data_IF_099257815527
#
_entry.id   IF_099257815527
#
_cell.length_a   1.000
_cell.length_b   1.000
_cell.length_c   1.000
_cell.angle_alpha   90.00
_cell.angle_beta   90.00
_cell.angle_gamma   90.00
#
_symmetry.space_group_name_H-M   'P 1'
#
loop_
_entity.id
_entity.type
_entity.pdbx_description
1 polymer ?
#
# COMPACT_ATOMS: atom_id res chain seq x y z
N UNK A 1 8.97 -17.67 -9.27
CA UNK A 1 8.10 -16.73 -7.62
C UNK A 1 8.96 -15.65 -7.93
N UNK A 2 7.77 -14.70 -8.41
CA UNK A 2 8.47 -13.11 -7.93
C UNK A 2 8.44 -12.65 -6.24
N UNK A 3 9.26 -12.57 -6.21
CA UNK A 3 9.35 -11.85 -4.46
C UNK A 3 9.55 -10.18 -4.29
N UNK A 4 8.92 -9.78 -3.23
CA UNK A 4 8.93 -8.74 -3.14
C UNK A 4 10.02 -8.54 -1.95
N UNK A 5 9.41 -9.33 -0.97
CA UNK A 5 9.47 -9.74 0.57
C UNK A 5 9.83 -11.35 0.61
N UNK A 6 10.35 -11.96 1.54
CA UNK A 6 10.13 -13.37 1.86
C UNK A 6 9.05 -13.46 2.04
N UNK A 7 7.99 -14.87 1.83
CA UNK A 7 6.65 -15.72 1.68
C UNK A 7 6.09 -16.23 0.99
N UNK A 8 6.15 -15.27 -0.47
CA UNK A 8 5.18 -15.65 -1.08
C UNK A 8 5.46 -16.03 -2.62
N UNK A 9 4.87 -17.17 -3.38
CA UNK A 9 5.33 -17.87 -4.31
C UNK A 9 4.22 -18.35 -5.21
N UNK A 10 4.81 -17.73 -6.31
CA UNK A 10 3.60 -18.00 -7.63
C UNK A 10 4.16 -18.82 -9.06
N UNK A 11 3.41 -19.83 -9.28
CA UNK A 11 3.85 -21.15 -10.01
C UNK A 11 2.89 -20.81 -10.67
N UNK A 12 2.80 -21.32 -12.56
CA UNK A 12 1.23 -21.77 -13.39
C UNK A 12 2.57 -22.86 -14.14
N UNK A 13 1.10 -24.09 -14.43
CA UNK A 13 1.31 -25.30 -15.17
C UNK A 13 0.57 -25.35 -15.97
N UNK A 14 0.88 -25.84 -17.24
CA UNK A 14 -0.32 -26.24 -18.17
C UNK A 14 -0.15 -27.80 -18.08
N UNK A 15 -1.46 -27.65 -17.63
CA UNK A 15 -1.97 -29.59 -17.77
C UNK A 15 -2.27 -30.53 -19.00
N UNK A 16 -1.47 -31.14 -19.51
CA UNK A 16 -1.34 -31.87 -21.05
C UNK A 16 -2.98 -32.97 -20.50
N UNK A 17 -3.78 -32.69 -20.48
CA UNK A 17 -4.99 -33.50 -20.46
C UNK A 17 -6.28 -32.36 -20.34
N UNK A 18 -6.80 -31.98 -21.46
CA UNK A 18 -8.16 -31.74 -21.80
C UNK A 18 -8.57 -30.13 -21.38
N UNK A 19 -8.17 -29.24 -21.78
CA UNK A 19 -9.05 -27.61 -21.76
C UNK A 19 -8.92 -27.58 -20.68
N UNK A 20 -8.91 -26.42 -20.49
CA UNK A 20 -8.17 -24.96 -19.52
C UNK A 20 -6.85 -24.52 -18.60
N UNK A 21 -5.96 -23.59 -19.05
CA UNK A 21 -5.30 -23.32 -18.27
C UNK A 21 -5.88 -22.62 -16.64
N UNK A 22 -5.24 -22.87 -15.98
CA UNK A 22 -5.38 -22.86 -14.50
C UNK A 22 -4.09 -22.26 -13.61
N UNK A 23 -4.35 -21.23 -12.94
CA UNK A 23 -4.05 -20.07 -12.29
C UNK A 23 -3.61 -20.69 -10.29
N UNK A 24 -2.10 -20.75 -9.93
CA UNK A 24 -2.14 -21.73 -8.92
C UNK A 24 -1.09 -20.76 -8.21
N UNK A 25 -1.51 -20.34 -6.96
CA UNK A 25 -1.20 -20.06 -6.06
C UNK A 25 -0.80 -20.64 -4.74
N UNK A 26 0.49 -21.27 -4.89
CA UNK A 26 1.24 -22.15 -3.79
C UNK A 26 1.61 -21.20 -2.52
N UNK A 27 0.65 -21.06 -1.40
CA UNK A 27 1.05 -20.23 -0.53
C UNK A 27 1.60 -20.84 0.50
N UNK A 28 2.90 -20.40 1.41
CA UNK A 28 3.51 -21.54 2.31
C UNK A 28 2.36 -22.03 3.75
N UNK A 29 1.95 -23.11 3.82
CA UNK A 29 1.62 -23.69 5.23
C UNK A 29 2.21 -23.42 6.52
N UNK A 30 2.44 -22.29 6.77
CA UNK A 30 2.94 -21.78 8.03
C UNK A 30 2.56 -22.47 9.24
N UNK A 31 1.14 -23.00 9.49
CA UNK A 31 0.06 -23.38 10.30
C UNK A 31 0.75 -24.57 11.00
N UNK A 32 1.29 -25.32 10.12
CA UNK A 32 2.29 -26.39 10.22
C UNK A 32 3.38 -26.41 10.98
N UNK A 33 3.89 -25.47 10.78
CA UNK A 33 4.96 -24.81 11.85
C UNK A 33 5.02 -24.44 13.12
N UNK A 34 3.62 -23.83 13.16
CA UNK A 34 3.23 -23.09 13.99
C UNK A 34 1.93 -23.46 14.42
N UNK A 35 1.74 -24.42 15.47
CA UNK A 35 0.47 -25.00 15.89
C UNK A 35 0.30 -24.12 17.20
N UNK A 36 -1.52 -23.78 17.24
CA UNK A 36 -2.16 -22.73 17.71
C UNK A 36 -1.91 -22.78 19.38
N UNK A 37 -1.90 -22.43 20.16
CA UNK A 37 -1.47 -22.15 21.54
C UNK A 37 0.05 -22.32 22.23
N UNK A 38 1.08 -22.81 21.06
CA UNK A 38 2.34 -22.30 21.84
C UNK A 38 3.17 -21.28 21.99
N UNK A 39 4.12 -20.92 22.10
CA UNK A 39 4.62 -20.21 22.78
C UNK A 39 5.15 -19.09 21.92
N UNK A 40 5.48 -20.35 20.37
CA UNK A 40 5.95 -18.90 19.16
C UNK A 40 4.57 -18.37 18.77
N UNK A 41 3.61 -19.27 18.88
CA UNK A 41 1.77 -18.56 18.26
C UNK A 41 1.89 -17.48 19.43
N UNK A 42 2.17 -17.32 20.61
CA UNK A 42 1.98 -15.85 21.31
C UNK A 42 2.50 -15.20 20.95
N UNK A 43 3.39 -15.03 20.38
CA UNK A 43 4.69 -14.22 19.92
C UNK A 43 4.73 -13.93 18.54
N UNK A 44 4.01 -14.55 17.89
CA UNK A 44 3.16 -14.60 16.44
C UNK A 44 2.33 -13.66 16.57
N UNK A 45 1.22 -13.42 17.68
CA UNK A 45 -0.16 -12.84 18.04
C UNK A 45 0.46 -11.41 18.23
N UNK A 46 1.82 -11.81 19.58
CA UNK A 46 1.77 -10.56 20.60
C UNK A 46 2.16 -9.11 19.23
N UNK A 47 3.38 -9.80 18.34
CA UNK A 47 4.05 -9.03 17.06
C UNK A 47 2.59 -8.38 16.43
N UNK A 48 1.74 -9.22 15.79
CA UNK A 48 0.83 -9.49 14.78
C UNK A 48 1.25 -9.72 12.79
N UNK A 49 1.86 -8.51 13.01
CA UNK A 49 2.97 -8.22 11.85
C UNK A 49 4.72 -8.23 11.99
N UNK A 50 5.65 -7.85 10.84
CA UNK A 50 6.96 -7.96 10.43
C UNK A 50 6.92 -6.48 10.32
N UNK A 51 7.81 -5.85 11.00
CA UNK A 51 8.33 -4.26 10.81
C UNK A 51 9.37 -3.81 9.69
N UNK A 52 9.30 -2.91 8.84
CA UNK A 52 10.00 -3.50 7.96
C UNK A 52 10.55 -1.82 7.52
N UNK A 53 11.52 -1.37 8.28
CA UNK A 53 11.83 -0.16 8.23
C UNK A 53 13.05 -0.11 7.08
N UNK A 54 13.95 1.15 6.61
CA UNK A 54 14.73 1.27 5.61
C UNK A 54 16.28 0.36 5.93
N UNK A 55 16.37 -0.67 5.22
CA UNK A 55 17.75 -1.71 5.41
C UNK A 55 17.27 -2.57 6.21
N UNK A 56 16.41 -2.70 7.29
CA UNK A 56 15.98 -3.91 8.35
C UNK A 56 14.38 -4.34 8.32
N UNK A 57 14.66 -5.39 9.27
CA UNK A 57 13.13 -5.88 9.27
C UNK A 57 13.02 -6.40 10.56
N UNK A 58 12.02 -6.14 11.23
CA UNK A 58 11.43 -6.89 13.11
C UNK A 58 10.52 -7.71 12.37
N UNK A 59 11.12 -9.02 12.58
CA UNK A 59 10.36 -10.40 11.71
C UNK A 59 8.96 -10.89 12.95
N UNK A 60 8.38 -10.99 12.64
CA UNK A 60 6.85 -11.44 13.35
C UNK A 60 7.13 -12.99 13.61
N UNK A 61 7.83 -13.93 12.50
CA UNK A 61 8.31 -15.33 12.93
C UNK A 61 10.23 -15.43 13.25
N UNK A 62 10.50 -16.04 13.92
CA UNK A 62 12.42 -16.27 14.13
C UNK A 62 12.59 -16.05 12.55
N UNK A 63 13.99 -15.75 12.27
CA UNK A 63 14.53 -15.97 11.04
C UNK A 63 14.20 -17.43 10.28
N UNK A 64 15.03 -18.35 11.42
CA UNK A 64 14.72 -19.67 11.13
C UNK A 64 13.62 -20.46 10.30
N UNK A 65 12.12 -19.94 11.16
CA UNK A 65 11.31 -20.02 10.72
C UNK A 65 10.78 -18.96 9.00
N UNK A 66 10.75 -17.85 8.92
CA UNK A 66 10.08 -17.20 8.28
C UNK A 66 11.73 -16.95 6.87
N UNK A 67 12.90 -17.48 6.91
CA UNK A 67 13.85 -17.03 6.34
C UNK A 67 14.27 -18.70 5.15
N UNK A 68 13.64 -19.50 5.94
CA UNK A 68 14.36 -20.81 5.79
C UNK A 68 13.05 -22.00 5.64
N UNK A 69 12.91 -22.07 6.68
CA UNK A 69 11.60 -23.42 6.72
C UNK A 69 10.58 -22.91 5.78
N UNK A 70 9.97 -21.88 6.43
CA UNK A 70 8.77 -21.62 5.39
C UNK A 70 9.17 -20.38 4.53
N UNK A 71 10.59 -20.14 4.14
CA UNK A 71 10.83 -19.69 2.81
C UNK A 71 10.12 -20.29 1.54
N UNK A 72 10.04 -20.19 0.43
CA UNK A 72 9.34 -20.85 -0.44
C UNK A 72 10.88 -20.35 -1.84
N UNK A 73 12.23 -21.06 -0.82
CA UNK A 73 13.29 -21.23 -1.72
C UNK A 73 13.23 -22.31 -3.19
N UNK A 74 13.84 -21.76 -4.15
CA UNK A 74 14.14 -22.57 -5.10
C UNK A 74 14.87 -23.71 -5.11
N UNK A 75 14.67 -24.72 -5.75
CA UNK A 75 15.00 -26.00 -6.06
C UNK A 75 14.80 -27.00 -4.44
N UNK A 76 14.04 -26.73 -3.76
CA UNK A 76 13.59 -26.73 -2.29
C UNK A 76 12.46 -27.56 -2.40
N UNK A 77 12.21 -28.62 -1.65
CA UNK A 77 10.00 -29.33 -2.05
C UNK A 77 9.72 -28.07 -0.24
N UNK A 78 8.77 -28.03 -0.44
CA UNK A 78 8.21 -26.83 0.25
C UNK A 78 6.72 -27.49 0.59
N UNK A 79 6.11 -27.55 1.86
CA UNK A 79 4.60 -27.20 2.43
C UNK A 79 3.88 -26.43 2.15
N UNK A 80 3.02 -26.44 1.17
CA UNK A 80 2.04 -25.32 1.15
C UNK A 80 0.31 -25.47 1.22
N UNK A 81 -0.22 -24.64 1.40
CA UNK A 81 -1.97 -24.46 1.20
C UNK A 81 -1.96 -23.82 -0.37
N UNK A 82 -2.82 -24.36 -1.47
CA UNK A 82 -2.56 -23.63 -2.48
C UNK A 82 -4.01 -23.24 -2.91
N UNK A 83 -4.57 -22.15 -3.47
CA UNK A 83 -5.25 -21.98 -4.08
C UNK A 83 -5.33 -22.03 -5.90
N UNK A 84 -6.38 -22.48 -6.27
CA UNK A 84 -6.26 -22.95 -7.75
C UNK A 84 -7.29 -21.99 -7.69
N UNK A 85 -7.01 -20.98 -9.14
CA UNK A 85 -8.15 -20.21 -9.78
C UNK A 85 -8.37 -20.50 -10.87
N UNK A 86 -9.37 -21.28 -11.65
CA UNK A 86 -9.79 -21.68 -13.16
C UNK A 86 -10.47 -20.37 -13.79
N UNK A 87 -10.26 -19.90 -15.00
CA UNK A 87 -10.27 -18.91 -15.33
C UNK A 87 -12.32 -18.60 -15.47
N UNK A 88 -12.50 -19.68 -15.88
CA UNK A 88 -14.45 -19.88 -15.60
C UNK A 88 -15.05 -20.86 -14.89
N UNK A 89 -14.14 -21.23 -14.04
CA UNK A 89 -14.68 -22.19 -13.19
C UNK A 89 -14.54 -21.96 -11.31
N UNK A 90 -14.92 -22.48 -10.88
CA UNK A 90 -15.23 -22.83 -9.35
C UNK A 90 -13.52 -22.98 -8.89
N UNK A 91 -12.98 -21.88 -8.02
CA UNK A 91 -11.43 -21.93 -7.03
C UNK A 91 -11.78 -23.26 -6.38
N UNK A 92 -10.60 -23.81 -6.44
CA UNK A 92 -10.20 -25.12 -5.26
C UNK A 92 -9.02 -24.97 -4.35
N UNK A 93 -9.04 -25.28 -3.62
CA UNK A 93 -7.90 -25.21 -1.68
C UNK A 93 -7.50 -26.85 -1.46
N UNK A 94 -6.17 -26.82 -1.46
CA UNK A 94 -5.74 -27.64 -1.04
C UNK A 94 -4.06 -27.81 -0.27
N UNK A 95 -3.91 -28.65 0.35
CA UNK A 95 -2.53 -28.68 0.73
C UNK A 95 -1.74 -29.73 -0.45
N UNK A 96 -0.71 -28.97 -0.61
CA UNK A 96 0.71 -29.26 -1.67
C UNK A 96 1.78 -29.09 -1.34
N UNK A 97 2.75 -30.09 -1.75
CA UNK A 97 4.05 -29.47 -2.22
C UNK A 97 4.75 -29.44 -3.37
N UNK A 98 5.59 -28.09 -3.09
CA UNK A 98 6.21 -27.86 -4.54
C UNK A 98 7.57 -27.67 -4.60
N UNK A 99 7.81 -27.14 -5.01
CA UNK A 99 9.38 -27.38 -5.82
C UNK A 99 9.67 -25.77 -6.66
N UNK A 100 10.12 -24.50 -5.93
CA UNK A 100 9.96 -23.55 -6.77
C UNK A 100 11.65 -24.04 -8.04
N UNK A 101 11.17 -23.22 -9.19
CA UNK A 101 12.20 -23.46 -10.24
C UNK A 101 13.18 -22.23 -10.17
N UNK A 102 12.98 -21.21 -9.73
CA UNK A 102 12.96 -19.97 -9.71
C UNK A 102 13.03 -19.05 -8.86
N UNK A 103 13.94 -17.95 -8.68
CA UNK A 103 13.77 -17.02 -7.18
C UNK A 103 13.81 -16.09 -8.56
N UNK A 104 12.90 -14.98 -8.96
CA UNK A 104 13.05 -13.96 -9.56
C UNK A 104 12.48 -12.48 -8.63
N UNK A 105 13.55 -11.21 -9.19
CA UNK A 105 13.13 -10.48 -8.77
C UNK A 105 12.00 -9.58 -9.80
N UNK A 106 10.99 -8.51 -9.22
CA UNK A 106 10.15 -7.94 -10.21
C UNK A 106 10.58 -7.54 -11.65
N UNK A 107 12.28 -6.73 -11.39
CA UNK A 107 12.70 -6.49 -12.32
C UNK A 107 13.49 -7.46 -13.28
N UNK A 108 13.54 -8.79 -13.05
CA UNK A 108 14.41 -9.98 -13.68
C UNK A 108 13.01 -10.55 -14.94
N UNK A 109 11.78 -10.38 -13.55
CA UNK A 109 10.63 -11.13 -14.71
C UNK A 109 9.79 -10.07 -15.87
N UNK A 110 9.88 -8.72 -15.37
CA UNK A 110 9.47 -7.88 -16.45
C UNK A 110 10.52 -8.32 -17.54
N UNK A 111 11.72 -8.35 -17.52
CA UNK A 111 12.46 -8.32 -18.62
C UNK A 111 12.69 -10.21 -18.89
N UNK A 112 11.56 -11.09 -18.29
CA UNK A 112 11.78 -12.18 -18.74
C UNK A 112 13.45 -13.17 -17.91
N UNK A 113 14.12 -12.82 -17.41
CA UNK A 113 15.63 -13.10 -17.63
C UNK A 113 15.38 -14.27 -16.77
N UNK A 114 14.90 -15.27 -17.33
CA UNK A 114 14.57 -16.46 -16.59
C UNK A 114 14.74 -17.74 -17.46
N UNK A 115 14.70 -18.94 -17.19
CA UNK A 115 15.48 -20.49 -18.09
C UNK A 115 13.67 -20.47 -18.87
N UNK A 116 13.88 -20.87 -20.06
CA UNK A 116 12.89 -21.01 -21.70
C UNK A 116 11.58 -21.36 -20.41
N UNK A 117 11.38 -22.38 -19.42
CA UNK A 117 10.26 -22.56 -19.69
C UNK A 117 9.59 -21.78 -18.14
N UNK A 118 10.30 -20.97 -17.65
CA UNK A 118 9.84 -20.27 -16.51
C UNK A 118 9.32 -19.20 -16.97
N UNK A 119 10.52 -18.58 -18.52
CA UNK A 119 9.83 -17.17 -18.85
C UNK A 119 8.02 -17.42 -19.59
N UNK A 120 8.14 -18.97 -20.44
CA UNK A 120 6.71 -19.03 -20.93
C UNK A 120 5.54 -19.20 -19.48
N UNK A 121 6.11 -19.97 -18.53
CA UNK A 121 4.49 -19.85 -17.40
C UNK A 121 4.72 -18.09 -16.98
N UNK A 122 5.48 -16.98 -16.86
CA UNK A 122 5.06 -15.88 -17.14
C UNK A 122 3.86 -15.55 -18.46
N UNK A 123 4.81 -15.36 -19.25
CA UNK A 123 3.92 -15.16 -20.35
C UNK A 123 2.42 -15.73 -20.28
N UNK A 124 2.10 -16.96 -20.22
CA UNK A 124 1.41 -17.88 -19.70
C UNK A 124 -0.02 -16.92 -18.69
N UNK A 125 1.08 -16.45 -17.73
CA UNK A 125 0.70 -15.42 -16.40
C UNK A 125 -0.35 -14.39 -16.71
N UNK A 126 0.66 -13.67 -17.15
CA UNK A 126 0.18 -12.25 -18.23
C UNK A 126 -0.96 -12.32 -18.90
N UNK A 127 -0.92 -13.84 -20.09
CA UNK A 127 -2.19 -13.95 -20.60
C UNK A 127 -3.61 -14.35 -19.84
N UNK A 128 -3.38 -14.93 -19.01
CA UNK A 128 -4.34 -15.60 -17.91
C UNK A 128 -4.83 -14.39 -17.32
N UNK A 129 -4.28 -13.49 -16.86
CA UNK A 129 -4.43 -12.63 -15.73
C UNK A 129 -5.21 -10.83 -16.52
N UNK A 130 -4.59 -11.11 -17.59
CA UNK A 130 -5.20 -9.46 -18.53
C UNK A 130 -6.41 -9.57 -18.23
N UNK A 131 -6.59 -8.37 -18.12
CA UNK A 131 -7.80 -7.50 -17.70
C UNK A 131 -8.53 -7.82 -16.59
N UNK A 132 -8.07 -8.76 -15.17
CA UNK A 132 -8.13 -8.77 -14.43
C UNK A 132 -8.41 -7.52 -12.97
N UNK A 133 -7.18 -6.61 -14.27
CA UNK A 133 -7.26 -5.17 -12.65
C UNK A 133 -8.36 -4.37 -13.53
N UNK A 134 -8.52 -4.13 -15.22
CA UNK A 134 -9.74 -3.64 -15.43
C UNK A 134 -10.99 -3.89 -15.14
N UNK A 135 -11.30 -5.49 -15.15
CA UNK A 135 -12.50 -5.73 -13.98
C UNK A 135 -12.64 -5.59 -12.91
N UNK A 136 -11.77 -5.29 -11.84
CA UNK A 136 -11.75 -4.76 -10.92
C UNK A 136 -12.02 -3.17 -10.74
N UNK A 137 -11.36 -2.60 -11.77
CA UNK A 137 -11.68 -1.27 -11.36
C UNK A 137 -13.12 -1.16 -12.16
N UNK A 138 -13.61 -1.80 -13.09
CA UNK A 138 -15.26 -1.75 -13.59
C UNK A 138 -16.10 -2.03 -12.92
N UNK A 139 -15.32 -2.60 -11.69
CA UNK A 139 -16.30 -2.80 -10.38
C UNK A 139 -16.39 -1.83 -9.37
N UNK A 140 -15.40 -0.77 -9.42
CA UNK A 140 -15.48 0.53 -8.53
C UNK A 140 -14.60 0.75 -7.63
N UNK A 141 -13.30 -0.52 -7.73
CA UNK A 141 -12.20 -0.70 -6.97
C UNK A 141 -11.89 0.80 -7.15
N UNK A 142 -11.29 1.28 -6.03
CA UNK A 142 -10.10 3.12 -6.30
C UNK A 142 -9.21 2.33 -7.10
N UNK A 143 -9.08 3.21 -7.90
CA UNK A 143 -7.50 3.70 -8.89
C UNK A 143 -6.20 4.47 -8.43
N UNK A 144 -6.02 4.19 -6.83
CA UNK A 144 -5.64 5.26 -6.56
C UNK A 144 -3.92 4.52 -5.95
N UNK A 145 -2.48 4.63 -6.74
CA UNK A 145 -1.37 3.92 -5.92
C UNK A 145 -1.06 4.97 -4.97
N UNK A 146 -0.30 4.76 -4.12
CA UNK A 146 0.55 5.65 -3.05
C UNK A 146 1.73 5.04 -3.58
N UNK A 147 2.80 5.79 -3.66
CA UNK A 147 4.04 5.49 -4.40
C UNK A 147 5.11 5.26 -3.10
N UNK A 148 6.01 4.02 -2.98
CA UNK A 148 6.82 3.46 -2.26
C UNK A 148 8.29 4.05 -2.30
N UNK A 149 8.57 4.91 -1.22
CA UNK A 149 10.04 4.98 -1.35
C UNK A 149 11.63 4.03 -1.16
N UNK A 150 12.40 3.76 -2.04
CA UNK A 150 13.33 2.60 -1.84
C UNK A 150 14.31 3.53 -0.90
N UNK A 151 15.44 3.12 -0.13
CA UNK A 151 16.31 3.26 -0.12
C UNK A 151 18.04 2.85 -0.52
N UNK A 152 18.94 2.88 -0.71
CA UNK A 152 20.23 2.73 -0.93
C UNK A 152 21.09 2.91 -0.09
N UNK A 153 21.96 2.43 0.20
CA UNK A 153 22.72 2.69 1.62
C UNK A 153 24.19 2.36 1.35
N UNK A 154 25.14 3.43 1.68
CA UNK A 154 26.20 3.28 1.43
C UNK A 154 27.00 2.58 2.32
N UNK A 155 26.81 1.35 2.75
CA UNK A 155 27.79 0.48 3.55
C UNK A 155 28.31 1.12 5.14
N UNK A 156 28.12 2.28 5.21
CA UNK A 156 28.67 2.90 6.40
C UNK A 156 27.95 3.04 7.45
N UNK A 157 26.44 2.99 7.10
CA UNK A 157 25.60 3.29 7.45
C UNK A 157 24.81 4.68 7.39
N UNK A 158 25.02 5.34 6.51
CA UNK A 158 24.03 6.94 5.29
C UNK A 158 23.70 5.95 4.46
N UNK A 159 22.75 7.12 3.95
CA UNK A 159 21.98 6.93 2.81
C UNK A 159 22.61 7.46 1.62
N UNK A 160 22.73 7.01 0.98
CA UNK A 160 23.48 6.97 -0.67
C UNK A 160 22.21 7.84 -1.25
N UNK A 161 21.34 6.55 -1.53
CA UNK A 161 20.03 7.72 -2.52
C UNK A 161 18.79 7.04 -2.02
N UNK A 162 17.90 7.76 -2.31
CA UNK A 162 16.21 7.08 -2.18
C UNK A 162 15.66 7.81 -3.42
N UNK A 163 14.64 7.09 -3.97
CA UNK A 163 13.59 7.26 -4.84
C UNK A 163 12.30 6.55 -4.70
N UNK A 164 11.69 7.45 -5.37
CA UNK A 164 9.82 6.54 -5.73
C UNK A 164 10.20 5.27 -6.71
N UNK A 165 9.49 4.02 -6.88
CA UNK A 165 9.60 3.06 -7.36
C UNK A 165 8.39 2.90 -8.53
N UNK A 166 8.68 3.26 -9.67
CA UNK A 166 6.87 2.92 -10.42
C UNK A 166 6.61 1.68 -10.64
N UNK A 167 5.60 1.50 -10.13
CA UNK A 167 5.53 -0.05 -10.48
C UNK A 167 5.68 -1.04 -11.06
N UNK A 168 6.82 -1.50 -11.48
CA UNK A 168 6.74 -2.75 -12.64
C UNK A 168 5.38 -3.42 -12.72
N UNK A 169 4.80 -3.79 -14.15
CA UNK A 169 3.72 -4.59 -14.23
C UNK A 169 3.75 -5.98 -14.06
N UNK A 170 4.78 -6.54 -14.01
CA UNK A 170 5.03 -7.48 -13.08
C UNK A 170 4.75 -7.24 -11.26
N UNK A 171 4.50 -6.40 -10.97
CA UNK A 171 4.05 -6.63 -9.20
C UNK A 171 2.42 -6.25 -10.10
N UNK A 172 1.83 -5.47 -10.79
CA UNK A 172 0.70 -5.72 -10.59
C UNK A 172 0.12 -6.77 -10.83
N UNK A 173 0.51 -7.88 -11.84
CA UNK A 173 0.34 -9.51 -11.83
C UNK A 173 0.00 -10.41 -10.75
N UNK A 174 1.06 -9.79 -9.89
CA UNK A 174 1.13 -10.52 -8.63
C UNK A 174 -0.24 -10.24 -7.67
N UNK A 175 0.12 -8.77 -7.59
CA UNK A 175 -1.06 -7.97 -7.26
C UNK A 175 -2.39 -8.84 -7.54
N UNK A 176 -2.77 -8.65 -8.51
CA UNK A 176 -4.07 -9.36 -8.91
C UNK A 176 -4.39 -10.90 -8.66
N UNK A 177 -2.94 -11.22 -8.72
CA UNK A 177 -3.29 -12.95 -8.25
C UNK A 177 -3.11 -13.10 -7.17
N UNK A 178 -3.09 -12.04 -6.18
CA UNK A 178 -3.25 -12.43 -4.75
C UNK A 178 -4.24 -11.92 -4.34
N UNK A 179 -5.07 -11.03 -4.71
CA UNK A 179 -6.31 -10.37 -4.18
C UNK A 179 -7.83 -11.16 -4.77
N UNK A 180 -7.73 -11.64 -6.14
CA UNK A 180 -8.08 -13.46 -6.68
C UNK A 180 -8.20 -14.57 -5.73
N UNK A 181 -6.78 -14.63 -4.79
CA UNK A 181 -6.71 -15.73 -4.01
C UNK A 181 -7.54 -15.27 -2.44
N UNK A 182 -7.19 -14.26 -2.36
CA UNK A 182 -7.53 -13.57 -1.02
C UNK A 182 -8.97 -13.46 -0.92
N UNK A 183 -9.73 -12.94 -2.01
CA UNK A 183 -11.46 -13.12 -2.85
C UNK A 183 -11.19 -14.44 -2.57
N UNK A 184 -10.86 -15.37 -2.67
CA UNK A 184 -11.95 -16.85 -3.03
C UNK A 184 -12.00 -17.66 -2.16
N UNK A 185 -10.59 -16.91 -1.04
CA UNK A 185 -11.05 -18.12 0.11
C UNK A 185 -12.24 -17.51 1.08
N UNK A 186 -11.88 -15.79 1.60
CA UNK A 186 -12.82 -14.97 2.12
C UNK A 186 -14.41 -15.49 1.69
N UNK A 187 -14.60 -15.63 0.60
CA UNK A 187 -16.04 -16.17 -0.16
C UNK A 187 -16.19 -17.38 0.16
N UNK A 188 -15.50 -18.45 0.26
CA UNK A 188 -15.44 -19.99 0.80
C UNK A 188 -15.88 -19.88 2.40
N UNK A 189 -15.18 -19.26 2.82
CA UNK A 189 -15.07 -18.72 4.59
C UNK A 189 -16.51 -18.30 4.93
N UNK A 190 -17.09 -17.14 4.17
CA UNK A 190 -18.43 -16.57 4.24
C UNK A 190 -19.07 -17.38 4.06
N UNK A 191 -19.15 -17.64 2.78
CA UNK A 191 -20.38 -18.58 2.37
C UNK A 191 -20.90 -19.66 3.11
N UNK A 192 -19.48 -20.40 3.70
CA UNK A 192 -19.96 -21.00 4.58
C UNK A 192 -19.92 -21.02 5.80
N UNK A 193 -19.93 -19.54 6.71
CA UNK A 193 -20.45 -18.82 7.81
C UNK A 193 -19.31 -19.53 8.66
N UNK A 194 -18.31 -19.82 8.53
CA UNK A 194 -16.68 -19.87 8.95
C UNK A 194 -16.34 -19.40 9.90
N UNK A 195 -15.66 -19.10 11.04
CA UNK A 195 -15.23 -17.65 12.17
C UNK A 195 -13.82 -17.85 11.46
N UNK A 196 -13.84 -16.75 10.50
CA UNK A 196 -12.05 -16.08 10.32
C UNK A 196 -12.25 -14.87 10.81
N UNK A 197 -10.64 -14.01 10.37
CA UNK A 197 -10.77 -12.91 10.11
C UNK A 197 -11.01 -12.38 8.67
N UNK A 198 -11.83 -11.18 9.05
CA UNK A 198 -11.61 -10.17 7.59
C UNK A 198 -11.53 -9.17 7.15
N UNK A 199 -10.60 -8.62 6.00
CA UNK A 199 -10.18 -7.70 6.38
C UNK A 199 -11.08 -6.64 5.56
N UNK A 200 -11.81 -5.79 6.22
CA UNK A 200 -13.07 -4.98 5.81
C UNK A 200 -12.45 -3.94 5.64
N UNK A 201 -12.80 -3.15 4.86
CA UNK A 201 -12.92 -1.63 4.16
C UNK A 201 -14.43 -1.29 4.00
N UNK A 202 -14.71 -0.37 5.13
CA UNK A 202 -16.95 0.04 5.22
C UNK A 202 -16.84 1.07 4.20
N UNK A 203 -18.01 1.12 3.79
CA UNK A 203 -18.43 2.08 2.75
C UNK A 203 -17.84 3.45 3.42
N UNK A 204 -17.99 4.73 2.24
CA UNK A 204 -17.49 5.85 2.89
C UNK A 204 -18.86 6.50 3.19
N UNK A 205 -18.39 7.39 4.13
CA UNK A 205 -19.97 8.25 4.98
C UNK A 205 -20.14 9.30 3.36
N UNK A 206 -21.34 9.67 3.60
CA UNK A 206 -21.91 10.19 2.14
C UNK A 206 -21.33 11.62 1.87
N UNK A 207 -21.34 11.87 3.56
CA UNK A 207 -21.14 13.62 3.63
C UNK A 207 -19.68 13.76 3.57
N UNK A 208 -18.22 12.85 4.15
CA UNK A 208 -17.37 12.92 3.88
C UNK A 208 -16.88 12.88 1.97
N UNK A 209 -17.60 12.07 1.16
CA UNK A 209 -17.38 11.95 -0.17
C UNK A 209 -18.14 13.46 -0.90
N UNK A 210 -19.52 13.68 -0.24
CA UNK A 210 -19.71 15.78 -0.63
C UNK A 210 -18.88 16.50 -0.30
N UNK A 211 -17.98 16.14 0.80
CA UNK A 211 -16.75 17.44 0.83
C UNK A 211 -15.86 17.13 0.12
N UNK A 212 -15.60 15.94 -0.09
CA UNK A 212 -14.04 15.50 -1.44
C UNK A 212 -14.53 15.99 -2.38
N UNK A 213 -16.14 16.59 -2.86
CA UNK A 213 -16.33 16.08 -4.07
C UNK A 213 -16.00 18.36 -3.89
N UNK A 214 -16.54 18.81 -2.95
CA UNK A 214 -16.53 20.61 -3.09
C UNK A 214 -14.83 20.58 -2.94
N UNK A 215 -14.32 20.10 -2.24
CA UNK A 215 -12.64 20.20 -2.38
C UNK A 215 -12.03 20.32 -3.81
N UNK A 216 -12.21 19.20 -4.22
CA UNK A 216 -12.01 19.41 -5.94
C UNK A 216 -12.64 20.23 -6.70
N UNK A 217 -13.43 20.27 -6.41
CA UNK A 217 -13.78 21.49 -7.57
C UNK A 217 -13.58 22.80 -6.99
N UNK A 218 -12.90 23.12 -5.64
CA UNK A 218 -12.06 24.27 -5.25
C UNK A 218 -10.66 24.53 -6.15
N UNK A 219 -10.33 22.92 -6.08
CA UNK A 219 -8.85 23.09 -6.67
C UNK A 219 -9.08 22.83 -8.11
N UNK A 220 -10.17 22.80 -8.59
CA UNK A 220 -10.59 22.90 -10.39
C UNK A 220 -10.37 21.69 -10.97
N UNK A 221 -10.38 20.59 -10.12
CA UNK A 221 -10.46 19.09 -10.44
C UNK A 221 -11.32 18.53 -11.14
N UNK A 222 -11.83 18.22 -11.88
CA UNK A 222 -13.00 18.06 -12.42
C UNK A 222 -13.54 16.09 -11.38
N UNK A 223 -14.75 16.39 -11.42
CA UNK A 223 -15.58 16.18 -10.56
C UNK A 223 -16.91 15.29 -11.28
N UNK A 224 -17.51 14.05 -10.68
CA UNK A 224 -18.57 13.49 -11.27
C UNK A 224 -19.82 14.05 -10.50
N UNK A 225 -21.14 14.55 -11.12
CA UNK A 225 -22.35 15.11 -10.60
C UNK A 225 -22.29 14.09 -9.64
N UNK A 226 -22.83 15.38 -8.33
CA UNK A 226 -23.41 14.46 -7.23
C UNK A 226 -24.84 14.46 -6.97
N UNK A 227 -25.27 12.86 -6.97
CA UNK A 227 -26.65 12.95 -6.99
C UNK A 227 -27.53 13.57 -5.52
N UNK A 228 -28.70 13.80 -5.63
CA UNK A 228 -29.67 14.81 -4.98
C UNK A 228 -29.54 14.04 -3.45
N UNK A 229 -29.45 12.63 -3.34
CA UNK A 229 -29.57 11.97 -2.09
C UNK A 229 -28.32 11.19 -2.33
N UNK A 230 -27.42 11.00 -1.69
CA UNK A 230 -26.35 9.97 -1.39
C UNK A 230 -26.44 8.70 -0.53
N UNK A 231 -26.89 7.49 -0.83
CA UNK A 231 -26.60 6.76 -0.05
C UNK A 231 -25.38 6.19 0.11
N UNK A 232 -25.07 4.94 1.23
CA UNK A 232 -23.63 4.40 1.05
C UNK A 232 -23.16 4.02 0.18
N UNK A 233 -24.18 3.06 -0.62
CA UNK A 233 -23.92 2.81 -1.77
C UNK A 233 -23.31 3.46 -2.82
N UNK A 234 -24.04 4.43 -3.22
CA UNK A 234 -24.02 5.27 -4.36
C UNK A 234 -22.33 6.30 -3.94
N UNK A 235 -22.67 6.52 -2.93
CA UNK A 235 -21.23 7.02 -2.22
C UNK A 235 -19.75 5.89 -2.16
N UNK A 236 -19.98 5.16 -2.14
CA UNK A 236 -18.58 3.74 -2.48
C UNK A 236 -18.65 3.91 -4.37
N UNK A 237 -19.55 3.90 -5.24
CA UNK A 237 -19.23 3.83 -6.52
C UNK A 237 -18.79 5.29 -6.87
N UNK A 238 -19.40 6.47 -6.48
CA UNK A 238 -18.95 7.85 -6.54
C UNK A 238 -17.46 8.04 -6.13
N UNK A 239 -16.94 7.60 -4.77
CA UNK A 239 -15.76 7.36 -4.87
C UNK A 239 -14.23 6.79 -5.72
N UNK A 240 -15.40 5.52 -6.28
CA UNK A 240 -14.47 4.94 -7.32
C UNK A 240 -14.33 5.92 -8.51
N UNK A 241 -15.46 6.38 -8.93
CA UNK A 241 -15.70 7.12 -10.22
C UNK A 241 -14.80 8.67 -9.85
N UNK A 242 -14.68 9.46 -8.87
CA UNK A 242 -13.38 10.04 -8.47
C UNK A 242 -11.88 9.67 -8.41
N UNK A 243 -11.90 8.38 -8.35
CA UNK A 243 -10.48 8.26 -7.91
C UNK A 243 -9.96 8.04 -9.56
N UNK A 244 -11.06 7.17 -10.21
CA UNK A 244 -10.23 7.15 -11.85
C UNK A 244 -10.39 8.44 -12.81
N UNK A 245 -10.98 9.46 -12.24
CA UNK A 245 -11.11 10.67 -12.46
C UNK A 245 -9.71 11.46 -12.31
N UNK A 246 -9.60 11.53 -10.70
CA UNK A 246 -8.18 12.15 -10.31
C UNK A 246 -7.09 11.51 -11.26
N UNK A 247 -7.21 10.57 -11.21
CA UNK A 247 -5.81 9.62 -11.48
C UNK A 247 -6.14 10.04 -12.90
N UNK A 248 -6.66 10.05 -14.06
CA UNK A 248 -6.36 10.15 -15.33
C UNK A 248 -6.13 11.92 -15.53
N UNK A 249 -6.42 12.75 -14.25
CA UNK A 249 -6.32 13.97 -14.61
C UNK A 249 -4.64 14.49 -14.12
N UNK A 250 -4.06 13.68 -12.82
CA UNK A 250 -2.66 13.39 -12.65
C UNK A 250 -2.07 12.96 -13.61
N UNK A 251 -2.47 11.94 -14.61
CA UNK A 251 -1.74 11.60 -15.91
C UNK A 251 -2.13 12.52 -17.32
N UNK A 252 -3.16 12.90 -17.15
CA UNK A 252 -2.98 14.24 -18.27
C UNK A 252 -2.15 15.12 -17.96
N UNK A 253 -2.47 15.87 -16.60
CA UNK A 253 -2.13 17.21 -16.60
C UNK A 253 -0.62 17.27 -16.44
N UNK A 254 0.92 17.89 -17.00
CA UNK A 254 1.63 17.62 -16.75
C UNK A 254 2.05 18.48 -15.79
N UNK A 255 1.84 17.98 -13.80
CA UNK A 255 2.79 18.44 -12.91
C UNK A 255 1.96 19.09 -12.30
N UNK A 256 0.93 18.97 -11.50
CA UNK A 256 -0.33 19.71 -10.39
C UNK A 256 -1.07 18.50 -10.14
N UNK A 257 -0.40 18.75 -8.71
CA UNK A 257 -1.46 17.56 -7.64
C UNK A 257 -1.09 16.04 -7.77
N UNK A 258 0.06 15.75 -8.31
CA UNK A 258 0.49 14.51 -8.16
C UNK A 258 0.24 13.63 -6.99
N UNK A 259 0.44 13.95 -6.12
CA UNK A 259 0.42 13.83 -4.89
C UNK A 259 -1.05 14.00 -3.67
N UNK A 260 -0.92 15.61 -3.85
CA UNK A 260 -2.08 16.17 -3.01
C UNK A 260 -3.12 15.50 -3.36
N UNK A 261 -3.89 15.42 -4.62
CA UNK A 261 -5.33 14.71 -4.80
C UNK A 261 -5.40 13.56 -5.02
N UNK A 262 -4.94 12.21 -5.22
CA UNK A 262 -4.75 11.09 -4.17
C UNK A 262 -4.79 10.85 -3.26
N UNK A 263 -3.79 11.90 -2.26
CA UNK A 263 -3.99 11.67 -1.14
C UNK A 263 -5.25 12.07 -0.51
N UNK A 264 -6.05 13.28 -1.01
CA UNK A 264 -7.04 13.79 -0.59
C UNK A 264 -8.35 12.78 -0.32
N UNK A 265 -8.45 12.20 -1.94
CA UNK A 265 -9.13 11.07 -1.75
C UNK A 265 -9.42 10.25 -0.71
N UNK A 266 -7.97 9.59 -0.97
CA UNK A 266 -7.86 8.24 0.25
C UNK A 266 -8.39 8.61 1.72
N UNK A 267 -7.66 9.92 2.36
CA UNK A 267 -7.82 10.64 3.46
C UNK A 267 -9.63 11.34 3.67
N UNK A 268 -10.34 10.73 2.27
CA UNK A 268 -11.50 10.48 2.79
C UNK A 268 -12.57 9.53 3.29
N UNK A 269 -11.73 8.42 2.87
CA UNK A 269 -12.40 7.41 3.30
C UNK A 269 -11.98 6.96 4.38
N UNK A 270 -12.33 5.79 4.74
CA UNK A 270 -12.03 4.62 6.18
C UNK A 270 -11.33 4.24 6.27
N UNK A 271 -10.28 4.01 7.49
CA UNK A 271 -9.13 3.21 7.48
C UNK A 271 -9.89 1.67 7.02
N UNK A 272 -9.01 0.99 6.01
CA UNK A 272 -9.09 -0.84 6.52
C UNK A 272 -9.23 -1.38 7.84
N UNK A 273 -9.87 -2.19 8.54
CA UNK A 273 -9.03 -3.17 9.92
C UNK A 273 -9.69 -4.57 9.34
N UNK A 274 -9.19 -5.24 10.35
CA UNK A 274 -9.54 -7.18 10.94
C UNK A 274 -10.91 -6.40 11.55
N UNK A 275 -11.61 -7.86 11.26
CA UNK A 275 -13.35 -8.13 12.10
C UNK A 275 -13.27 -9.08 11.52
N UNK A 276 -14.12 -9.76 12.97
CA UNK A 276 -14.54 -11.71 12.61
C UNK A 276 -16.02 -11.50 11.86
N UNK A 277 -16.80 -10.34 11.48
CA UNK A 277 -17.97 -10.47 10.33
C UNK A 277 -17.48 -9.94 9.23
N UNK A 278 -17.54 -10.31 7.95
CA UNK A 278 -17.59 -10.12 7.04
C UNK A 278 -18.33 -9.05 6.13
N UNK A 279 -17.85 -7.52 6.24
CA UNK A 279 -18.32 -6.16 5.76
C UNK A 279 -18.76 -5.97 4.98
N UNK A 280 -17.75 -6.51 3.63
CA UNK A 280 -17.05 -6.44 2.54
C UNK A 280 -16.03 -5.43 2.45
N UNK A 281 -15.15 -5.09 1.01
CA UNK A 281 -14.14 -4.24 1.19
C UNK A 281 -13.87 -3.08 -0.30
N UNK A 282 -14.79 -1.92 0.64
CA UNK A 282 -15.39 -0.78 -0.39
C UNK A 282 -13.89 -0.51 -1.28
N UNK A 283 -13.05 -0.80 -0.79
CA UNK A 283 -11.78 0.19 -1.92
C UNK A 283 -11.28 -0.92 -2.82
N UNK A 284 -11.68 -2.26 -2.67
CA UNK A 284 -11.30 -3.22 -4.05
C UNK A 284 -12.39 -3.32 -4.19
N UNK A 285 -14.40 -2.80 -4.19
CA UNK A 285 -15.18 -3.38 -4.53
C UNK A 285 -15.54 -4.60 -4.32
N UNK A 286 -15.03 -5.43 -3.31
CA UNK A 286 -15.07 -6.56 -3.13
C UNK A 286 -16.18 -6.94 -2.09
N UNK A 287 -17.14 -7.99 -2.43
CA UNK A 287 -17.93 -8.32 -0.79
C UNK A 287 -17.51 -9.42 0.19
N UNK A 288 -16.61 -10.11 -0.22
CA UNK A 288 -15.70 -10.62 1.01
C UNK A 288 -14.53 -10.60 0.49
N UNK A 289 -13.49 -10.04 1.57
CA UNK A 289 -11.96 -10.10 1.29
C UNK A 289 -11.09 -10.06 2.85
N UNK A 290 -10.25 -11.00 2.86
CA UNK A 290 -9.49 -11.65 3.75
C UNK A 290 -7.89 -11.67 3.37
N UNK A 291 -6.67 -11.27 4.58
CA UNK A 291 -5.57 -11.46 3.74
C UNK A 291 -5.21 -13.09 4.19
N UNK A 292 -4.67 -13.82 3.28
CA UNK A 292 -4.02 -15.25 3.48
C UNK A 292 -3.30 -15.49 2.45
N UNK A 293 -2.45 -14.43 1.89
CA UNK A 293 -1.45 -14.40 1.38
C UNK A 293 0.22 -14.46 1.41
N UNK A 294 0.18 -13.83 2.78
CA UNK A 294 1.50 -13.97 3.26
C UNK A 294 1.40 -13.91 5.28
N UNK A 295 1.26 -15.12 5.14
CA UNK A 295 1.30 -16.06 6.86
C UNK A 295 2.47 -15.88 7.52
N UNK A 296 3.21 -15.56 6.89
CA UNK A 296 4.85 -15.43 7.27
C UNK A 296 5.23 -14.15 8.15
N UNK A 297 4.07 -13.17 7.48
CA UNK A 297 4.90 -11.59 8.53
C UNK A 297 3.23 -10.61 8.57
N UNK A 298 2.06 -11.58 8.51
CA UNK A 298 0.63 -11.17 9.14
C UNK A 298 -0.02 -12.45 9.85
N UNK A 299 -0.37 -12.42 10.66
CA UNK A 299 -1.02 -13.09 11.96
C UNK A 299 -2.38 -13.04 11.61
N UNK A 300 -3.43 -12.60 11.34
CA UNK A 300 -4.41 -12.94 10.44
C UNK A 300 -4.33 -13.45 9.54
N UNK A 301 -3.25 -13.93 8.67
CA UNK A 301 -3.48 -14.32 7.88
C UNK A 301 -2.99 -15.92 8.27
N UNK A 302 -2.34 -16.15 9.54
CA UNK A 302 -1.68 -17.28 10.16
C UNK A 302 -3.58 -18.21 10.49
N UNK A 303 -4.13 -16.94 10.71
CA UNK A 303 -5.48 -17.22 11.29
C UNK A 303 -6.38 -17.75 10.22
N UNK A 304 -6.51 -17.24 8.81
CA UNK A 304 -7.39 -17.39 8.33
C UNK A 304 -6.73 -18.70 7.23
N UNK A 305 -5.35 -19.01 7.35
CA UNK A 305 -4.77 -20.33 6.70
C UNK A 305 -5.58 -21.76 7.97
N UNK A 306 -5.77 -21.51 9.17
CA UNK A 306 -6.45 -22.79 10.36
C UNK A 306 -7.64 -22.57 9.95
N UNK A 307 -8.39 -21.86 9.39
CA UNK A 307 -10.06 -21.31 9.43
C UNK A 307 -10.28 -22.12 7.98
N UNK A 308 -9.60 -22.07 7.26
CA UNK A 308 -10.01 -22.80 5.64
C UNK A 308 -9.07 -24.33 5.93
N UNK A 309 -8.26 -24.62 6.43
CA UNK A 309 -7.83 -26.01 6.45
C UNK A 309 -8.66 -26.68 7.39
N UNK A 310 -9.00 -25.94 8.86
CA UNK A 310 -9.78 -26.61 9.30
C UNK A 310 -11.37 -26.74 8.33
N UNK A 311 -11.90 -25.70 7.73
CA UNK A 311 -12.86 -26.36 6.84
C UNK A 311 -13.11 -27.11 5.73
N UNK A 312 -11.71 -27.39 5.38
CA UNK A 312 -11.24 -28.68 4.25
C UNK A 312 -11.32 -29.92 5.12
N UNK A 313 -11.10 -29.75 6.35
CA UNK A 313 -11.35 -31.39 7.21
C UNK A 313 -9.46 -31.82 7.37
N UNK A 314 -8.66 -31.09 7.44
CA UNK A 314 -7.37 -31.43 6.75
C UNK A 314 -6.52 -31.12 7.87
N UNK A 315 -7.10 -30.34 9.09
CA UNK A 315 -6.70 -30.40 10.52
C UNK A 315 -7.89 -29.96 11.38
N UNK A 316 -7.86 -30.04 11.95
CA UNK A 316 -8.37 -29.47 13.57
C UNK A 316 -8.01 -28.14 14.29
N UNK A 317 -7.25 -28.04 13.68
CA UNK A 317 -6.51 -26.36 14.65
C UNK A 317 -7.52 -25.47 14.89
N UNK A 318 -7.48 -25.11 16.32
CA UNK A 318 -8.37 -24.33 17.15
C UNK A 318 -8.21 -22.63 16.20
N UNK A 319 -9.37 -22.34 16.21
CA UNK A 319 -9.05 -20.72 16.03
C UNK A 319 -8.60 -20.24 17.65
N UNK A 320 -8.65 -19.23 17.58
CA UNK A 320 -8.22 -18.45 19.33
C UNK A 320 -9.83 -17.99 19.14
N UNK A 321 -10.09 -18.16 20.70
CA UNK A 321 -11.31 -17.89 20.85
C UNK A 321 -11.71 -16.45 20.94
N UNK A 322 -11.19 -15.81 21.04
CA UNK A 322 -11.41 -14.29 21.29
C UNK A 322 -11.05 -13.94 19.52
N UNK A 323 -11.92 -13.74 18.97
CA UNK A 323 -11.40 -13.02 17.25
C UNK A 323 -11.24 -12.01 17.07
N UNK A 324 -12.88 -11.04 18.14
CA UNK A 324 -13.17 -9.47 18.20
C UNK A 324 -11.62 -8.83 18.99
N UNK A 325 -11.19 -9.36 20.33
CA UNK A 325 -9.98 -8.57 20.62
C UNK A 325 -8.91 -8.93 19.69
N UNK A 326 -8.81 -10.26 19.33
CA UNK A 326 -7.54 -10.14 18.07
C UNK A 326 -7.56 -9.27 17.13
N UNK A 327 -8.84 -9.09 16.79
CA UNK A 327 -9.27 -7.94 15.00
C UNK A 327 -9.09 -7.02 15.78
N UNK A 328 -9.25 -5.99 17.09
CA UNK A 328 -8.80 -5.18 17.21
C UNK A 328 -7.07 -4.91 17.81
N UNK A 329 -6.76 -6.04 18.39
CA UNK A 329 -5.30 -5.73 18.28
C UNK A 329 -4.37 -6.00 17.64
N UNK A 330 -4.84 -6.72 16.44
CA UNK A 330 -4.12 -7.00 14.92
C UNK A 330 -4.31 -5.72 14.03
N UNK A 331 -5.48 -4.93 14.37
CA UNK A 331 -5.30 -3.36 13.43
C UNK A 331 -4.87 -2.42 14.43
N UNK A 332 -4.83 -2.51 15.45
CA UNK A 332 -3.53 -1.17 16.51
C UNK A 332 -2.24 -1.85 16.42
N UNK A 333 -2.07 -3.09 16.04
CA UNK A 333 -0.50 -3.24 15.73
C UNK A 333 0.06 -3.08 14.34
N UNK A 334 -0.97 -3.19 13.13
CA UNK A 334 -1.01 -2.58 11.72
C UNK A 334 -0.41 -1.03 11.57
N UNK A 335 -1.21 -0.55 12.84
CA UNK A 335 -1.16 0.74 12.43
C UNK A 335 0.38 1.08 13.22
N UNK A 336 0.79 0.54 14.66
CA UNK A 336 1.51 1.19 15.05
C UNK A 336 2.87 0.61 14.00
N UNK A 337 3.17 -0.60 13.18
CA UNK A 337 4.06 -0.72 12.39
C UNK A 337 4.22 -0.29 10.92
N UNK A 338 2.75 0.59 10.78
CA UNK A 338 2.60 1.56 9.74
C UNK A 338 3.64 2.92 10.29
N UNK A 339 3.64 3.74 11.41
CA UNK A 339 3.36 4.34 11.89
C UNK A 339 5.19 4.88 12.54
N UNK A 340 6.13 3.50 12.92
CA UNK A 340 7.19 3.30 12.91
C UNK A 340 8.00 3.21 11.17
N UNK A 341 7.10 2.22 10.46
CA UNK A 341 7.74 2.60 9.03
C UNK A 341 8.02 4.37 8.43
N UNK A 342 7.23 4.62 8.46
CA UNK A 342 7.04 6.05 8.20
C UNK A 342 8.26 7.09 9.02
N UNK A 343 8.26 6.93 10.46
CA UNK A 343 9.28 7.78 10.62
C UNK A 343 10.62 7.10 10.50
N UNK A 344 10.66 5.93 9.92
CA UNK A 344 12.60 5.36 9.77
C UNK A 344 12.42 5.97 8.58
N UNK A 345 11.33 6.42 7.76
CA UNK A 345 11.96 6.58 6.14
C UNK A 345 12.15 8.26 6.06
N UNK A 346 11.29 9.00 6.64
CA UNK A 346 11.50 10.48 7.30
C UNK A 346 12.52 10.63 7.94
N UNK A 347 13.26 9.77 9.07
CA UNK A 347 14.86 9.90 9.19
C UNK A 347 15.71 9.87 8.32
N UNK A 348 15.82 8.49 7.49
CA UNK A 348 16.73 8.30 6.54
C UNK A 348 16.52 9.40 5.42
N UNK A 349 15.29 10.31 5.02
CA UNK A 349 14.93 11.24 3.84
C UNK A 349 15.58 12.58 4.46
N UNK A 350 15.91 12.62 6.06
CA UNK A 350 16.05 14.01 6.77
C UNK A 350 18.32 14.08 6.75
N UNK A 351 18.73 12.37 6.72
CA UNK A 351 19.52 12.42 6.81
C UNK A 351 20.64 12.76 5.20
N UNK A 352 19.65 12.31 4.38
CA UNK A 352 19.51 12.17 2.63
C UNK A 352 19.52 13.55 2.81
N UNK A 353 18.85 14.30 3.10
CA UNK A 353 18.81 15.43 2.53
C UNK A 353 20.01 16.62 3.32
N UNK A 354 20.43 16.43 4.16
CA UNK A 354 21.38 17.29 4.80
C UNK A 354 22.84 16.83 3.66
N UNK A 355 23.34 15.59 3.60
CA UNK A 355 24.55 15.19 2.53
C UNK A 355 24.12 16.07 1.21
N UNK A 356 23.34 15.94 0.62
CA UNK A 356 22.67 16.73 -0.29
C UNK A 356 22.52 18.11 -0.20
N UNK A 357 22.14 18.87 0.91
CA UNK A 357 22.00 20.30 1.15
C UNK A 357 23.84 20.69 1.20
N UNK A 358 24.91 19.76 1.57
CA UNK A 358 26.18 19.62 1.97
C UNK A 358 26.93 19.81 0.46
N UNK A 359 26.52 19.28 -0.44
CA UNK A 359 27.26 19.11 -1.80
C UNK A 359 26.45 20.84 -2.71
N UNK A 360 24.93 20.67 -2.83
CA UNK A 360 24.74 21.64 -3.57
C UNK A 360 24.19 23.09 -2.84
N UNK A 361 24.62 23.12 -1.74
CA UNK A 361 24.80 24.26 -1.24
C UNK A 361 23.02 24.75 -0.60
N UNK A 362 22.74 25.01 0.54
CA UNK A 362 21.35 25.62 1.39
C UNK A 362 20.91 26.34 0.44
N UNK A 363 21.91 27.88 -0.34
CA UNK A 363 20.96 28.53 -0.96
C UNK A 363 20.95 28.52 -2.22
N UNK A 364 20.21 27.23 -2.71
CA UNK A 364 19.80 26.25 -3.74
C UNK A 364 18.32 25.63 -3.53
N UNK A 365 17.20 26.48 -4.39
CA UNK A 365 16.12 26.19 -4.23
C UNK A 365 15.38 24.62 -4.93
N UNK A 366 14.43 24.53 -4.50
CA UNK A 366 13.73 23.01 -4.72
C UNK A 366 12.68 23.27 -5.57
N UNK A 367 12.15 22.31 -6.52
CA UNK A 367 10.75 22.35 -6.82
C UNK A 367 9.85 21.38 -5.97
N UNK A 368 8.87 21.99 -6.13
CA UNK A 368 8.09 20.93 -5.27
C UNK A 368 6.22 21.09 -5.28
N UNK A 369 5.66 20.24 -4.75
CA UNK A 369 4.18 20.21 -4.80
C UNK A 369 3.69 20.32 -3.11
N UNK A 370 2.84 21.55 -3.45
CA UNK A 370 2.01 21.74 -1.94
C UNK A 370 1.09 20.34 -1.23
N UNK A 371 1.07 19.70 -0.87
CA UNK A 371 0.77 17.98 -0.11
C UNK A 371 0.03 18.64 0.86
N UNK A 372 -0.14 19.35 1.81
CA UNK A 372 -1.00 19.50 2.47
C UNK A 372 -1.11 21.61 3.14
N UNK A 373 -2.04 21.62 3.54
CA UNK A 373 -2.02 22.83 4.15
C UNK A 373 -3.20 22.91 5.14
N UNK A 374 -2.44 23.59 6.34
CA UNK A 374 -3.10 24.02 7.56
C UNK A 374 -3.26 25.58 7.89
N UNK A 375 -3.80 26.16 9.36
CA UNK A 375 -3.57 27.53 9.24
C UNK A 375 -2.33 28.11 9.54
N UNK A 376 -1.16 27.60 10.12
CA UNK A 376 -0.37 27.57 10.07
C UNK A 376 0.99 27.36 9.09
N UNK A 377 0.28 26.61 8.15
CA UNK A 377 1.93 26.79 7.45
C UNK A 377 1.03 25.81 6.33
N UNK A 378 2.11 25.27 5.42
CA UNK A 378 1.83 24.37 3.91
C UNK A 378 2.86 23.23 4.07
N UNK A 379 2.24 21.96 4.02
CA UNK A 379 3.38 20.77 3.63
C UNK A 379 3.75 20.73 2.16
N UNK A 380 4.85 20.34 2.17
CA UNK A 380 5.25 20.72 0.44
C UNK A 380 6.54 19.42 0.53
N UNK A 381 5.98 18.25 -0.72
CA UNK A 381 6.76 17.44 -1.07
C UNK A 381 8.23 18.33 -1.88
N UNK A 382 9.46 17.55 -2.32
CA UNK A 382 9.97 18.72 -3.06
C UNK A 382 11.19 17.62 -3.35
N UNK A 383 12.17 17.68 -4.20
CA UNK A 383 13.33 17.07 -4.15
C UNK A 383 12.79 15.35 -4.74
N UNK A 384 11.41 14.87 -5.34
CA UNK A 384 11.55 13.95 -5.87
C UNK A 384 10.88 13.15 -4.15
N UNK A 385 11.51 12.86 -3.46
CA UNK A 385 11.04 12.29 -2.04
C UNK A 385 11.19 12.74 -0.96
N UNK A 386 11.52 14.24 -0.41
CA UNK A 386 11.88 15.49 0.44
C UNK A 386 10.78 15.29 1.10
N UNK A 387 10.23 15.43 1.86
CA UNK A 387 8.50 16.23 2.60
C UNK A 387 9.43 17.49 3.82
N UNK A 388 8.42 18.36 4.16
CA UNK A 388 8.74 19.80 4.66
C UNK A 388 7.84 20.36 4.83
N UNK A 389 7.70 21.24 6.07
CA UNK A 389 7.06 21.88 6.54
C UNK A 389 7.25 23.48 6.41
N UNK A 390 6.43 24.63 5.55
CA UNK A 390 6.65 25.89 5.12
C UNK A 390 5.67 26.54 6.10
N UNK A 391 6.29 26.79 7.55
CA UNK A 391 5.15 28.41 8.13
C UNK A 391 4.69 28.95 7.20
N UNK A 392 3.49 29.49 7.09
CA UNK A 392 2.75 30.64 6.84
C UNK A 392 3.41 32.10 6.67
N UNK A 393 4.32 32.33 7.79
CA UNK A 393 5.10 33.83 7.89
C UNK A 393 6.14 33.75 7.13
N UNK A 394 6.35 32.65 6.04
CA UNK A 394 7.81 32.35 5.32
C UNK A 394 6.93 32.26 4.09
N UNK A 395 6.05 32.21 3.90
CA UNK A 395 5.34 32.54 2.17
C UNK A 395 5.92 34.15 2.02
N UNK A 396 5.74 35.14 2.52
CA UNK A 396 5.66 36.45 2.44
C UNK A 396 4.75 37.07 1.88
N UNK A 397 4.66 38.57 1.78
CA UNK A 397 3.51 39.47 0.99
C UNK A 397 2.46 39.81 1.31
N UNK A 398 1.71 38.57 2.44
CA UNK A 398 0.43 38.61 2.89
C UNK A 398 0.37 38.60 4.28
N UNK A 399 -0.48 38.26 4.86
CA UNK A 399 -1.66 37.44 6.09
C UNK A 399 -2.26 36.27 5.27
N UNK A 400 -1.89 35.07 5.46
CA UNK A 400 -2.33 34.52 5.18
C UNK A 400 -3.59 33.59 5.57
N UNK A 401 -5.06 33.35 5.02
CA UNK A 401 -5.65 32.27 6.00
C UNK A 401 -5.98 31.06 5.34
N UNK A 402 -5.97 29.70 6.10
CA UNK A 402 -7.07 28.45 5.09
C UNK A 402 -8.32 28.93 4.99
N UNK A 403 -8.74 28.54 3.44
CA UNK A 403 -10.13 28.73 3.00
C UNK A 403 -10.87 27.75 3.89
N UNK A 404 -12.19 27.72 3.97
CA UNK A 404 -12.98 27.39 4.50
C UNK A 404 -13.16 25.95 4.40
N UNK A 405 -12.77 25.28 2.89
CA UNK A 405 -12.70 23.57 2.76
C UNK A 405 -11.59 23.36 3.12
N UNK A 406 -10.40 24.11 3.70
CA UNK A 406 -8.83 23.53 4.01
C UNK A 406 -8.34 23.41 2.82
N UNK A 407 -8.48 23.91 1.48
CA UNK A 407 -7.48 23.49 0.57
C UNK A 407 -6.66 24.36 -0.20
N UNK A 408 -6.57 25.50 0.40
CA UNK A 408 -5.71 26.59 0.13
C UNK A 408 -5.36 27.59 1.06
N UNK A 409 -3.88 28.12 1.58
CA UNK A 409 -3.61 29.51 1.92
C UNK A 409 -4.48 30.80 1.29
N UNK A 410 -4.47 31.34 1.60
CA UNK A 410 -5.59 32.42 1.06
C UNK A 410 -4.95 34.06 1.47
N UNK A 411 -4.30 34.79 0.78
CA UNK A 411 -3.83 36.44 1.59
C UNK A 411 -5.02 36.85 1.19
N UNK A 412 -4.92 37.97 2.64
CA UNK A 412 -6.22 38.78 2.79
C UNK A 412 -6.13 40.29 2.23
N UNK A 413 -4.98 40.38 1.62
CA UNK A 413 -4.59 41.92 0.72
C UNK A 413 -4.42 41.99 -0.06
N UNK A 414 -3.56 41.33 -0.91
CA UNK A 414 -2.80 40.64 -1.89
C UNK A 414 -3.11 39.15 -3.52
N UNK A 415 -4.42 38.59 -2.74
CA UNK A 415 -4.86 37.84 -3.13
C UNK A 415 -4.04 36.42 -3.32
N UNK A 416 -3.16 36.68 -3.49
CA UNK A 416 -2.10 35.22 -3.60
C UNK A 416 -2.47 33.92 -3.07
N UNK A 417 -2.87 33.20 -3.42
CA UNK A 417 -3.38 31.51 -2.74
C UNK A 417 -1.98 30.56 -3.17
N UNK A 418 -2.17 29.22 -2.55
CA UNK A 418 -1.12 28.44 -2.02
C UNK A 418 -1.93 27.78 -2.06
N UNK A 419 -2.53 26.56 -3.18
CA UNK A 419 -3.47 25.41 -2.95
C UNK A 419 -2.74 24.22 -2.48
N UNK A 420 -3.59 23.13 -2.41
CA UNK A 420 -3.43 21.87 -3.19
C UNK A 420 -2.68 21.53 -4.20
N UNK A 421 -1.71 20.80 -4.26
CA UNK A 421 -1.22 20.24 -5.50
C UNK A 421 -0.75 21.30 -6.75
N UNK A 422 -0.38 22.81 -5.74
CA UNK A 422 0.10 23.70 -6.54
C UNK A 422 1.84 24.09 -6.42
N UNK A 423 2.58 23.80 -7.58
CA UNK A 423 3.70 24.05 -7.70
C UNK A 423 4.58 24.67 -6.75
N UNK A 424 5.57 24.80 -6.20
CA UNK A 424 6.20 25.56 -5.15
C UNK A 424 8.33 25.54 -5.35
N UNK A 425 8.26 26.70 -5.43
CA UNK A 425 9.98 26.49 -5.30
C UNK A 425 10.02 26.78 -3.50
N UNK A 426 10.70 25.83 -2.91
CA UNK A 426 11.63 25.94 -1.35
C UNK A 426 13.01 26.02 -1.10
N UNK A 427 13.09 26.21 -0.48
CA UNK A 427 14.29 26.85 0.33
C UNK A 427 14.32 26.08 1.75
N UNK A 428 15.56 25.00 1.91
CA UNK A 428 15.68 24.21 3.08
C UNK A 428 16.37 24.93 3.98
N UNK A 429 15.77 25.45 5.29
CA UNK A 429 16.18 26.66 6.18
C UNK A 429 16.83 25.83 7.54
N UNK A 430 16.41 24.53 7.76
CA UNK A 430 16.15 23.46 8.72
C UNK A 430 16.47 22.20 9.05
N UNK A 431 17.10 21.34 9.18
CA UNK A 431 16.65 20.23 9.30
C UNK A 431 17.09 19.39 10.82
N UNK A 432 15.69 18.82 11.69
CA UNK A 432 16.13 18.28 12.32
C UNK A 432 16.16 16.42 12.32
N UNK A 433 17.35 16.26 11.94
CA UNK A 433 17.54 14.98 11.97
C UNK A 433 16.97 13.65 12.87
N UNK A 434 17.27 13.90 14.03
CA UNK A 434 16.52 12.99 14.87
C UNK A 434 15.39 12.94 14.87
N UNK A 435 14.39 14.53 14.14
CA UNK A 435 13.37 13.88 14.47
C UNK A 435 12.39 13.69 13.04
N UNK A 436 13.06 13.67 12.00
CA UNK A 436 13.09 13.96 10.74
C UNK A 436 12.47 14.74 9.68
N UNK A 437 12.33 16.71 10.55
CA UNK A 437 11.76 17.17 10.40
C UNK A 437 12.17 17.65 9.51
N UNK A 438 11.58 18.79 8.70
CA UNK A 438 12.54 19.35 7.90
C UNK A 438 11.97 21.23 7.40
N UNK A 439 12.07 22.03 8.10
CA UNK A 439 11.51 23.56 7.81
C UNK A 439 11.98 24.55 6.57
N UNK A 440 10.83 24.67 6.04
CA UNK A 440 11.28 25.84 4.99
C UNK A 440 10.73 26.99 4.94
N UNK A 441 11.10 27.52 3.64
CA UNK A 441 10.84 29.00 3.11
C UNK A 441 10.58 29.15 1.53
N UNK A 442 9.42 30.26 1.09
CA UNK A 442 9.05 30.28 -0.15
C UNK A 442 10.92 30.84 -1.13
N UNK A 443 11.08 30.20 -1.97
CA UNK A 443 12.49 30.75 -2.37
C UNK A 443 12.01 32.41 -3.36
N UNK A 444 10.93 32.64 -3.35
CA UNK A 444 10.60 34.23 -3.77
C UNK A 444 11.28 34.78 -2.87
N UNK A 445 11.68 34.49 -1.59
CA UNK A 445 12.33 35.20 -0.76
C UNK A 445 13.98 35.71 -1.45
N UNK A 446 13.83 36.52 -2.41
CA UNK A 446 15.47 37.36 -2.48
C UNK A 446 15.85 37.71 -0.74
N UNK A 447 16.97 37.38 -0.09
CA UNK A 447 16.78 38.00 1.34
C UNK A 447 17.65 39.24 0.85
N UNK A 448 16.42 40.09 1.32
CA UNK A 448 17.02 41.26 1.83
C UNK A 448 17.41 41.83 3.28
N UNK A 449 18.02 40.81 4.29
CA UNK A 449 18.87 40.69 5.47
C UNK A 449 20.20 40.18 5.15
N UNK A 450 21.34 41.33 5.14
CA UNK A 450 22.35 41.40 5.16
C UNK A 450 23.46 40.56 6.39
N UNK A 451 24.40 40.15 5.44
CA UNK A 451 25.47 40.06 6.55
C UNK A 451 26.67 41.27 6.76
N UNK A 452 27.32 41.60 8.00
CA UNK A 452 27.88 42.75 7.98
C UNK A 452 28.62 43.02 7.42
#
# INVERSE_FOLDING_TARGET
MLHDRPGDGQGLRRRDRGAAARRWLPLLGAHRGLPPGVPLDHGAAARAFSTYVPGRVAPMLPPTLSEDRCSLRPHQDRLCVTVELPPDGTPSFYRSVIRSKARLSYGQAERREAEREVAAALELTDRLTAGMRDRRFARGALRIESPEINFEFDGKGGVARAWQESEPTAHRLVEELMIAANEAVAELLSSRKREALYRIHERPDPQAIELLVKKLADLEVPTPPVPDQLSPASAAALAGEISERVTDYVVSRAGRGREAFPALVLRSLKQARYHPENLGHSGLASRAYCHFTSPIRRYPDLVVHRALIRELGLADDALPADLEGLAEHTSAREREAAQVEYLADELCLAWLLDATLYERGWDDPFEGEITGAIGSGLFVRFGEVFEGYLPARRLGGDYYELNELGTALVGRRGGGSFGLGDPIEVLVEKIEKPEGKVELSHAGRTSRYGRP
#
